data_IF_717717647623
#
_entry.id   IF_717717647623
#
_cell.length_a   1.000
_cell.length_b   1.000
_cell.length_c   1.000
_cell.angle_alpha   90.00
_cell.angle_beta   90.00
_cell.angle_gamma   90.00
#
_symmetry.space_group_name_H-M   'P 1'
#
loop_
_entity.id
_entity.type
_entity.pdbx_description
1 polymer ?
#
# COMPACT_ATOMS: atom_id res chain seq x y z
N UNK A 1 -18.99 -18.26 -9.29
CA UNK A 1 -17.22 -18.33 -9.86
C UNK A 1 -17.14 -17.22 -9.83
N UNK A 2 -15.56 -16.75 -9.06
CA UNK A 2 -14.83 -15.89 -9.73
C UNK A 2 -14.63 -15.12 -11.01
N UNK A 3 -15.11 -13.43 -10.78
CA UNK A 3 -14.60 -13.38 -12.39
C UNK A 3 -12.90 -13.11 -12.27
N UNK A 4 -12.60 -13.62 -13.33
CA UNK A 4 -10.72 -14.16 -13.28
C UNK A 4 -10.74 -13.50 -14.85
N UNK A 5 -9.52 -12.96 -15.22
CA UNK A 5 -8.95 -12.79 -16.07
C UNK A 5 -7.98 -13.67 -16.72
N UNK A 6 -7.80 -14.20 -17.28
CA UNK A 6 -6.54 -15.14 -17.88
C UNK A 6 -5.89 -14.18 -18.81
N UNK A 7 -4.90 -14.58 -18.83
CA UNK A 7 -3.83 -13.64 -19.72
C UNK A 7 -2.89 -14.63 -20.17
N UNK A 8 -3.03 -14.69 -21.49
CA UNK A 8 -1.59 -15.37 -22.16
C UNK A 8 -0.28 -14.82 -22.68
N UNK A 9 0.95 -15.02 -21.97
CA UNK A 9 2.13 -13.84 -21.78
C UNK A 9 2.52 -14.89 -23.10
N UNK A 10 3.06 -13.81 -23.84
CA UNK A 10 3.98 -13.75 -25.02
C UNK A 10 5.45 -14.10 -24.34
N UNK A 11 6.75 -15.04 -25.82
CA UNK A 11 7.70 -15.10 -25.30
C UNK A 11 8.72 -14.52 -24.27
N UNK A 12 8.52 -13.65 -24.76
CA UNK A 12 9.16 -12.40 -23.98
C UNK A 12 8.32 -11.15 -23.45
N UNK A 13 8.20 -10.58 -22.46
CA UNK A 13 7.47 -9.99 -22.06
C UNK A 13 7.87 -9.13 -20.47
N UNK A 14 8.03 -8.04 -20.59
CA UNK A 14 7.46 -6.93 -19.01
C UNK A 14 6.44 -6.90 -18.33
N UNK A 15 5.88 -7.12 -17.13
CA UNK A 15 4.77 -6.59 -16.72
C UNK A 15 5.34 -6.11 -15.59
N UNK A 16 4.33 -4.79 -15.33
CA UNK A 16 4.75 -3.99 -14.03
C UNK A 16 3.10 -4.19 -13.32
N UNK A 17 3.42 -4.98 -12.15
CA UNK A 17 2.34 -5.22 -10.48
C UNK A 17 2.56 -3.89 -9.93
N UNK A 18 1.19 -3.39 -9.64
CA UNK A 18 1.17 -2.11 -8.86
C UNK A 18 -0.13 -2.32 -7.68
N UNK A 19 0.08 -2.45 -6.95
CA UNK A 19 -0.83 -2.80 -5.39
C UNK A 19 -1.48 -1.02 -4.53
N UNK A 20 -2.36 -1.45 -4.14
CA UNK A 20 -2.99 -0.37 -2.92
C UNK A 20 -2.63 1.10 -3.44
N UNK A 21 -2.92 1.63 -4.01
CA UNK A 21 -2.71 3.19 -4.68
C UNK A 21 -3.37 4.42 -3.73
N UNK A 22 -4.69 3.93 -3.37
CA UNK A 22 -5.17 4.21 -1.95
C UNK A 22 -5.45 6.04 -2.37
N UNK A 23 -5.77 6.39 -3.92
CA UNK A 23 -5.92 7.50 -4.31
C UNK A 23 -4.55 8.52 -4.51
N UNK A 24 -3.70 8.46 -4.85
CA UNK A 24 -2.05 9.01 -4.62
C UNK A 24 -2.10 9.01 -6.02
N UNK A 25 -2.86 9.85 -6.88
CA UNK A 25 -2.56 9.77 -8.27
C UNK A 25 -1.27 10.02 -9.25
N UNK A 26 -0.89 11.07 -7.80
CA UNK A 26 0.11 11.61 -8.34
C UNK A 26 1.71 11.15 -8.15
N UNK A 27 1.37 10.30 -7.10
CA UNK A 27 2.68 9.39 -6.81
C UNK A 27 2.49 8.20 -7.62
N UNK A 28 1.26 7.73 -8.40
CA UNK A 28 1.39 6.52 -9.29
C UNK A 28 2.00 7.00 -10.42
N UNK A 29 1.22 7.92 -10.98
CA UNK A 29 1.53 8.76 -12.03
C UNK A 29 3.05 8.66 -12.08
N UNK A 30 4.10 9.38 -11.31
CA UNK A 30 5.59 9.47 -11.46
C UNK A 30 6.20 7.93 -11.29
N UNK A 31 5.64 6.74 -10.44
CA UNK A 31 6.02 5.52 -10.41
C UNK A 31 6.01 4.86 -12.11
N UNK A 32 5.02 5.16 -12.63
CA UNK A 32 5.17 4.91 -13.67
C UNK A 32 6.01 5.55 -15.04
N UNK A 33 6.24 7.07 -14.33
CA UNK A 33 7.62 7.43 -15.10
C UNK A 33 8.79 6.89 -14.93
N UNK A 34 8.93 6.72 -13.81
CA UNK A 34 10.15 6.13 -13.25
C UNK A 34 10.47 4.52 -13.71
N UNK A 35 9.32 3.54 -13.90
CA UNK A 35 9.41 2.57 -14.75
C UNK A 35 9.91 2.79 -16.21
N UNK A 36 9.62 3.88 -16.59
CA UNK A 36 9.39 3.83 -18.34
C UNK A 36 8.29 3.07 -18.59
N UNK A 37 7.29 3.08 -18.46
CA UNK A 37 6.10 2.19 -18.67
C UNK A 37 5.56 2.80 -20.10
N UNK A 38 5.39 1.63 -20.80
CA UNK A 38 5.31 1.56 -21.97
C UNK A 38 3.69 0.25 -22.66
N UNK A 39 2.72 1.44 -23.05
CA UNK A 39 1.71 0.39 -23.03
C UNK A 39 1.62 -0.40 -24.52
N UNK A 40 2.76 -0.18 -24.90
CA UNK A 40 3.21 -1.42 -26.45
C UNK A 40 3.51 -2.44 -26.14
N UNK A 41 4.81 -1.90 -25.28
CA UNK A 41 5.62 -3.25 -24.66
C UNK A 41 5.47 -4.10 -23.36
N UNK A 42 4.38 -3.51 -22.76
CA UNK A 42 4.58 -3.26 -21.42
C UNK A 42 2.96 -4.03 -20.99
N UNK A 43 2.98 -5.02 -19.73
CA UNK A 43 1.58 -5.36 -19.33
C UNK A 43 1.69 -4.54 -17.64
N UNK A 44 0.38 -4.00 -17.76
CA UNK A 44 0.62 -3.22 -16.24
C UNK A 44 -0.88 -3.80 -15.25
N UNK A 45 -0.51 -4.53 -14.21
CA UNK A 45 -1.38 -5.46 -13.29
C UNK A 45 -1.72 -4.51 -12.59
N UNK A 46 -2.76 -4.17 -11.96
CA UNK A 46 -3.34 -2.87 -10.80
C UNK A 46 -4.38 -4.04 -9.45
N UNK A 47 -3.39 -4.49 -8.53
CA UNK A 47 -3.85 -5.32 -7.93
C UNK A 47 -4.78 -4.61 -6.42
N UNK A 48 -5.69 -4.02 -7.38
CA UNK A 48 -6.78 -3.50 -6.25
C UNK A 48 -6.16 -2.46 -4.91
N UNK A 49 -7.34 -1.95 -4.25
CA UNK A 49 -7.31 -1.04 -3.30
C UNK A 49 -6.50 0.49 -3.79
N UNK A 50 -7.28 0.85 -5.28
CA UNK A 50 -6.98 2.10 -6.28
C UNK A 50 -7.59 3.02 -5.28
N UNK A 51 -8.73 3.27 -5.05
CA UNK A 51 -9.51 4.11 -4.06
C UNK A 51 -8.93 4.19 -2.82
N UNK A 52 -9.92 5.53 -2.02
CA UNK A 52 -10.08 5.62 -0.61
C UNK A 52 -8.85 5.82 -0.09
N UNK A 53 -8.33 6.55 1.39
CA UNK A 53 -7.85 6.99 1.78
C UNK A 53 -6.80 8.54 1.94
N UNK A 54 -6.86 8.54 0.70
CA UNK A 54 -6.05 9.34 -0.55
C UNK A 54 -6.98 10.86 -0.85
N UNK A 55 -6.49 11.42 -1.22
CA UNK A 55 -7.63 12.91 -1.75
C UNK A 55 -7.79 12.64 -3.19
N UNK A 56 -7.30 12.35 -3.86
CA UNK A 56 -7.33 12.23 -5.32
C UNK A 56 -8.16 11.03 -6.27
N UNK A 57 -9.18 11.46 -5.88
CA UNK A 57 -10.12 9.32 -5.91
C UNK A 57 -10.28 9.74 -7.17
N UNK A 58 -10.64 10.67 -7.62
CA UNK A 58 -12.16 11.19 -8.71
C UNK A 58 -10.17 10.79 -10.04
N UNK A 59 -9.31 11.77 -10.03
CA UNK A 59 -7.99 11.37 -10.75
C UNK A 59 -7.33 10.14 -11.08
N UNK A 60 -7.24 9.43 -9.66
CA UNK A 60 -6.83 8.48 -9.84
C UNK A 60 -7.50 7.45 -10.32
N UNK A 61 -9.01 7.35 -10.50
CA UNK A 61 -9.75 6.36 -10.92
C UNK A 61 -10.38 6.85 -12.49
N UNK A 62 -10.29 8.00 -12.52
CA UNK A 62 -10.17 9.04 -14.37
C UNK A 62 -8.95 8.23 -15.23
N UNK A 63 -7.67 8.61 -14.23
CA UNK A 63 -6.14 7.81 -14.82
C UNK A 63 -6.30 6.23 -15.00
N UNK A 64 -6.75 5.15 -13.80
CA UNK A 64 -6.42 4.19 -14.38
C UNK A 64 -8.21 3.47 -15.58
N UNK A 65 -8.90 4.58 -15.44
CA UNK A 65 -10.16 3.82 -16.80
C UNK A 65 -9.13 4.07 -18.18
N UNK A 66 -8.98 5.41 -18.23
CA UNK A 66 -7.99 5.63 -19.38
C UNK A 66 -6.51 4.15 -19.88
N UNK A 67 -5.75 4.10 -18.18
CA UNK A 67 -4.89 3.09 -18.80
C UNK A 67 -5.45 2.25 -18.98
N UNK A 68 -6.88 1.38 -18.48
CA UNK A 68 -7.62 0.37 -18.86
C UNK A 68 -8.17 -0.13 -20.42
N UNK A 69 -8.20 0.98 -20.90
CA UNK A 69 -8.63 1.03 -22.35
C UNK A 69 -7.36 0.14 -23.17
N UNK A 70 -6.61 0.01 -22.58
CA UNK A 70 -5.39 -0.79 -23.24
C UNK A 70 -5.40 -2.28 -22.73
N UNK A 71 -5.95 -3.68 -23.24
CA UNK A 71 -6.03 -4.97 -22.59
C UNK A 71 -4.95 -5.23 -22.18
N UNK A 72 -3.70 -4.96 -22.24
CA UNK A 72 -2.70 -5.16 -21.47
C UNK A 72 -2.85 -4.56 -19.98
N UNK A 73 -3.32 -3.29 -19.85
CA UNK A 73 -3.98 -2.51 -18.43
C UNK A 73 -5.09 -3.82 -17.46
N UNK A 74 -4.90 -4.52 -16.55
CA UNK A 74 -5.69 -5.06 -16.12
C UNK A 74 -5.58 -5.18 -14.41
N UNK A 75 -6.90 -4.35 -14.47
CA UNK A 75 -6.98 -3.70 -12.78
C UNK A 75 -7.99 -5.26 -12.42
N UNK A 76 -7.55 -5.38 -10.81
CA UNK A 76 -8.22 -6.14 -9.85
C UNK A 76 -9.16 -5.32 -8.90
N UNK A 77 -10.15 -5.90 -7.99
CA UNK A 77 -10.82 -5.14 -7.38
C UNK A 77 -9.89 -5.23 -5.80
N UNK A 78 -9.55 -4.11 -4.79
CA UNK A 78 -9.63 -4.41 -3.66
C UNK A 78 -10.60 -4.32 -2.68
N UNK A 79 -10.42 -4.28 -1.02
CA UNK A 79 -11.39 -4.33 -0.45
C UNK A 79 -12.05 -2.81 -0.32
N UNK A 80 -10.90 -1.78 -0.45
CA UNK A 80 -11.55 -0.45 -0.68
C UNK A 80 -11.81 0.08 -1.69
N UNK A 81 -11.66 -0.24 -2.62
CA UNK A 81 -12.73 -0.40 -3.82
C UNK A 81 -13.96 -0.30 -3.71
N UNK A 82 -14.46 -1.71 -2.88
CA UNK A 82 -15.68 -1.57 -2.46
C UNK A 82 -16.73 -0.85 -1.76
N UNK A 83 -16.30 0.28 -1.42
CA UNK A 83 -16.78 0.77 -0.12
C UNK A 83 -17.49 1.95 -1.21
N UNK A 84 -16.66 2.81 -1.99
CA UNK A 84 -18.01 3.77 -2.98
C UNK A 84 -18.80 2.81 -3.75
N UNK A 85 -19.16 1.85 -4.16
CA UNK A 85 -20.37 0.93 -4.61
C UNK A 85 -21.01 0.43 -3.58
N UNK A 86 -20.66 0.22 -2.54
CA UNK A 86 -21.74 0.03 -1.34
C UNK A 86 -22.33 1.07 -0.94
N UNK A 87 -21.89 2.57 -0.86
CA UNK A 87 -22.29 3.42 -0.62
C UNK A 87 -23.13 4.02 -1.61
N UNK A 88 -23.41 3.76 -2.88
CA UNK A 88 -23.86 3.89 -4.25
C UNK A 88 -25.22 3.35 -4.23
N UNK A 89 -24.79 1.99 -4.04
CA UNK A 89 -25.95 0.84 -4.49
C UNK A 89 -26.47 0.07 -3.16
N UNK A 90 -26.11 -0.20 -1.72
CA UNK A 90 -26.15 -0.78 -1.20
C UNK A 90 -26.29 -0.73 0.26
N UNK A 91 -25.58 0.44 0.81
CA UNK A 91 -25.68 0.69 2.19
C UNK A 91 -27.16 1.53 2.25
N UNK A 92 -28.31 0.77 3.65
CA UNK A 92 -29.12 1.97 3.92
C UNK A 92 -28.65 3.35 4.64
N UNK A 93 -29.80 4.40 4.19
CA UNK A 93 -28.95 5.51 4.76
C UNK A 93 -28.82 5.82 6.36
N UNK A 94 -28.86 4.78 7.06
CA UNK A 94 -28.29 5.00 8.27
C UNK A 94 -27.03 4.31 8.32
N UNK A 95 -26.28 3.50 7.90
CA UNK A 95 -24.95 3.19 7.38
C UNK A 95 -24.33 3.98 6.81
N UNK A 96 -24.46 4.71 5.73
CA UNK A 96 -24.46 5.30 4.69
C UNK A 96 -23.56 6.61 5.93
N UNK A 97 -24.98 7.22 6.58
CA UNK A 97 -24.32 8.72 7.64
C UNK A 97 -23.01 7.69 8.00
N UNK A 98 -23.24 6.58 8.75
CA UNK A 98 -21.96 5.71 10.06
C UNK A 98 -21.02 6.08 9.06
N UNK A 99 -20.66 5.65 8.23
CA UNK A 99 -19.48 5.47 7.40
C UNK A 99 -18.58 7.19 7.15
N UNK A 100 -19.51 8.07 7.05
CA UNK A 100 -19.45 9.48 6.95
C UNK A 100 -18.22 9.87 8.53
N UNK A 101 -18.56 9.15 9.71
CA UNK A 101 -18.63 9.28 10.65
C UNK A 101 -16.65 8.87 10.82
N UNK A 102 -16.67 7.78 10.53
CA UNK A 102 -15.42 6.89 10.53
C UNK A 102 -14.19 7.26 9.29
N UNK A 103 -14.95 7.57 8.21
CA UNK A 103 -14.33 7.97 6.62
C UNK A 103 -14.99 9.18 6.08
N UNK A 104 -15.06 10.17 6.96
CA UNK A 104 -15.21 11.40 6.22
C UNK A 104 -14.69 11.98 4.70
N UNK A 105 -13.57 11.62 4.68
CA UNK A 105 -13.11 11.97 3.48
C UNK A 105 -12.70 10.57 2.07
N UNK A 106 -13.73 10.33 1.45
CA UNK A 106 -13.89 8.85 0.55
C UNK A 106 -14.25 9.47 -0.87
N UNK A 107 -14.07 8.47 -1.53
CA UNK A 107 -14.38 8.39 -3.09
C UNK A 107 -15.70 9.23 -3.22
N UNK A 108 -16.88 8.31 -2.36
CA UNK A 108 -18.29 8.80 -3.01
C UNK A 108 -18.78 10.10 -2.33
N UNK A 109 -17.57 10.94 -1.34
CA UNK A 109 -18.40 11.80 -0.79
C UNK A 109 -17.10 12.95 -1.90
N UNK A 110 -16.08 12.37 -2.29
CA UNK A 110 -15.28 13.63 -3.21
C UNK A 110 -16.50 13.87 -4.55
N UNK A 111 -16.98 12.59 -4.73
CA UNK A 111 -18.08 12.53 -6.23
C UNK A 111 -19.15 13.50 -6.00
N UNK A 112 -19.87 13.68 -4.51
CA UNK A 112 -20.89 14.21 -4.16
C UNK A 112 -20.93 15.60 -3.80
N UNK A 113 -19.47 16.14 -3.58
CA UNK A 113 -18.61 17.24 -3.72
C UNK A 113 -18.77 17.97 -4.88
N UNK A 114 -18.07 17.64 -5.53
CA UNK A 114 -17.81 17.93 -7.47
C UNK A 114 -18.93 18.60 -7.77
N UNK A 115 -20.48 17.97 -7.51
CA UNK A 115 -21.43 18.39 -7.87
C UNK A 115 -21.98 19.55 -7.12
N UNK A 116 -21.46 19.87 -5.96
CA UNK A 116 -22.16 20.85 -4.65
C UNK A 116 -23.17 19.77 -3.80
N UNK A 117 -23.17 18.77 -3.53
CA UNK A 117 -23.41 17.50 -2.50
C UNK A 117 -22.80 17.41 -1.05
N UNK A 118 -23.18 18.71 -0.26
CA UNK A 118 -21.90 18.43 0.73
C UNK A 118 -22.76 17.83 2.17
N UNK A 119 -24.39 17.10 1.97
CA UNK A 119 -24.61 17.10 3.34
C UNK A 119 -25.90 15.60 2.64
N UNK A 120 -25.46 14.83 3.33
CA UNK A 120 -26.58 13.47 2.97
C UNK A 120 -27.74 12.92 4.04
N UNK A 121 -27.89 14.11 5.25
CA UNK A 121 -29.03 13.93 6.24
C UNK A 121 -30.27 14.38 6.21
N UNK A 122 -30.07 15.67 4.84
CA UNK A 122 -31.78 15.35 4.13
C UNK A 122 -31.82 15.15 3.15
N UNK A 123 -33.04 14.94 2.32
CA UNK A 123 -32.76 14.55 0.86
C UNK A 123 -32.28 13.43 0.36
N UNK A 124 -31.97 12.64 1.14
CA UNK A 124 -31.01 11.50 1.08
C UNK A 124 -30.73 10.67 -0.53
N UNK A 125 -32.44 10.32 -0.73
CA UNK A 125 -32.30 9.38 -1.62
C UNK A 125 -32.17 10.39 -3.14
N UNK A 126 -32.83 11.08 -3.61
CA UNK A 126 -32.66 12.51 -4.56
C UNK A 126 -30.75 12.87 -4.96
N UNK A 127 -30.07 13.17 -3.33
CA UNK A 127 -29.06 13.21 -3.77
C UNK A 127 -28.18 11.94 -3.93
N UNK A 128 -28.14 11.03 -3.49
CA UNK A 128 -27.79 10.07 -3.69
C UNK A 128 -27.73 9.61 -5.32
N UNK A 129 -29.04 9.25 -5.90
CA UNK A 129 -29.44 9.40 -7.29
C UNK A 129 -28.50 10.63 -7.93
N UNK A 130 -28.56 11.73 -7.66
CA UNK A 130 -28.17 12.70 -8.91
C UNK A 130 -26.54 12.28 -8.18
N UNK A 131 -25.74 12.38 -7.77
CA UNK A 131 -24.08 11.53 -7.46
C UNK A 131 -24.46 10.33 -8.32
N UNK A 132 -25.28 8.73 -8.30
CA UNK A 132 -24.91 8.09 -9.16
C UNK A 132 -25.19 8.42 -10.33
N UNK A 133 -26.39 9.38 -10.86
CA UNK A 133 -26.30 9.29 -12.44
C UNK A 133 -25.21 10.47 -13.34
N UNK A 134 -24.70 11.06 -11.95
CA UNK A 134 -23.41 11.44 -12.67
C UNK A 134 -22.37 10.83 -12.98
N UNK A 135 -22.36 9.51 -11.74
CA UNK A 135 -20.85 9.13 -11.91
C UNK A 135 -20.72 7.75 -12.77
N UNK A 136 -22.49 7.66 -13.22
CA UNK A 136 -22.86 5.93 -13.38
C UNK A 136 -21.49 5.09 -14.24
N UNK A 137 -20.51 6.05 -15.22
CA UNK A 137 -19.72 5.32 -15.67
C UNK A 137 -18.14 4.95 -14.73
N UNK A 138 -17.94 5.84 -13.87
CA UNK A 138 -17.10 5.57 -12.83
C UNK A 138 -17.15 4.11 -12.34
N UNK A 139 -18.69 4.51 -11.29
CA UNK A 139 -19.14 3.83 -10.61
C UNK A 139 -19.37 2.14 -11.35
N UNK A 140 -19.86 2.02 -12.52
CA UNK A 140 -20.14 0.56 -13.21
C UNK A 140 -18.73 0.12 -13.38
N UNK A 141 -17.42 1.21 -13.33
CA UNK A 141 -16.30 0.60 -13.90
C UNK A 141 -15.90 -0.33 -12.62
N UNK A 142 -15.40 0.86 -11.36
CA UNK A 142 -15.13 0.36 -10.01
C UNK A 142 -15.69 -1.23 -9.43
N UNK A 143 -17.45 -1.41 -10.10
CA UNK A 143 -18.43 -2.50 -9.99
C UNK A 143 -17.92 -3.58 -9.96
N UNK A 144 -17.22 -3.26 -11.45
CA UNK A 144 -17.27 -4.66 -12.27
C UNK A 144 -15.70 -4.91 -12.68
N UNK A 145 -14.90 -4.90 -11.88
CA UNK A 145 -13.68 -4.80 -11.50
C UNK A 145 -13.57 -6.33 -11.42
N UNK A 146 -12.35 -7.02 -12.31
CA UNK A 146 -12.17 -8.78 -11.58
C UNK A 146 -12.05 -8.87 -10.35
N UNK A 147 -11.44 -10.19 -9.96
CA UNK A 147 -10.86 -10.36 -8.21
C UNK A 147 -10.05 -10.84 -8.70
N UNK A 148 -9.26 -11.42 -9.95
CA UNK A 148 -7.95 -12.07 -10.42
C UNK A 148 -7.84 -11.86 -11.18
N UNK A 149 -6.17 -11.77 -11.43
CA UNK A 149 -5.78 -12.38 -13.05
C UNK A 149 -4.74 -13.39 -13.09
N UNK A 150 -4.82 -14.31 -13.96
CA UNK A 150 -4.14 -15.95 -14.08
C UNK A 150 -3.15 -15.41 -15.34
N UNK A 151 -2.08 -15.98 -15.10
CA UNK A 151 -1.54 -16.31 -16.44
C UNK A 151 -0.57 -18.13 -15.98
N UNK A 152 0.41 -18.42 -16.90
CA UNK A 152 1.01 -19.60 -16.77
C UNK A 152 1.38 -20.16 -15.50
N UNK A 153 1.99 -19.06 -15.07
CA UNK A 153 3.46 -19.12 -13.58
C UNK A 153 2.75 -18.30 -12.49
N UNK A 154 1.93 -17.37 -12.54
CA UNK A 154 1.61 -16.52 -11.81
C UNK A 154 -0.11 -16.28 -11.34
N UNK A 155 -0.71 -15.98 -9.85
CA UNK A 155 -2.00 -15.77 -9.62
C UNK A 155 -1.53 -14.80 -8.96
N UNK A 156 -2.84 -13.27 -9.55
CA UNK A 156 -2.79 -11.81 -8.92
C UNK A 156 -4.28 -12.23 -8.04
N UNK A 157 -3.88 -12.05 -6.97
CA UNK A 157 -5.21 -11.39 -6.23
C UNK A 157 -5.04 -10.47 -4.82
N UNK A 158 -6.28 -9.53 -4.77
CA UNK A 158 -5.85 -8.65 -3.87
C UNK A 158 -5.10 -8.86 -2.33
N UNK A 159 -5.42 -10.21 -1.80
CA UNK A 159 -5.24 -10.15 -0.58
C UNK A 159 -4.82 -11.57 -0.26
N UNK A 160 -5.64 -12.95 -1.09
CA UNK A 160 -5.01 -13.98 -0.96
C UNK A 160 -5.72 -14.99 -1.66
N UNK A 161 -5.59 -16.19 -1.69
CA UNK A 161 -6.45 -16.99 -1.82
C UNK A 161 -6.72 -18.47 -0.77
N UNK A 162 -7.96 -18.97 -0.53
CA UNK A 162 -8.20 -19.87 0.11
C UNK A 162 -6.92 -21.27 0.17
N UNK A 163 -6.62 -21.93 1.04
CA UNK A 163 -5.92 -22.91 1.03
C UNK A 163 -6.48 -24.39 0.49
N UNK A 164 -6.50 -24.30 -1.08
CA UNK A 164 -7.12 -24.98 -1.66
C UNK A 164 -7.12 -25.39 -3.55
N UNK A 165 -7.12 -26.58 -4.04
CA UNK A 165 -6.22 -26.74 -5.52
C UNK A 165 -7.19 -26.56 -6.57
N UNK A 166 -8.47 -26.17 -6.25
CA UNK A 166 -9.43 -25.17 -6.86
C UNK A 166 -9.97 -23.54 -6.49
N UNK A 167 -8.43 -23.06 -6.33
CA UNK A 167 -8.99 -21.51 -5.86
C UNK A 167 -9.59 -20.41 -6.22
N UNK A 168 -10.44 -21.00 -7.80
CA UNK A 168 -11.49 -20.45 -8.08
C UNK A 168 -12.79 -20.02 -7.98
N UNK A 169 -12.59 -21.12 -6.51
CA UNK A 169 -14.02 -21.41 -5.92
C UNK A 169 -14.00 -19.94 -4.43
N UNK A 170 -12.57 -19.78 -4.23
CA UNK A 170 -12.55 -19.01 -3.01
C UNK A 170 -13.29 -18.40 -2.80
N UNK A 171 -13.92 -17.62 -2.20
CA UNK A 171 -14.63 -16.59 -1.49
C UNK A 171 -14.52 -15.35 -1.95
N UNK A 172 -15.10 -14.17 -2.48
CA UNK A 172 -15.05 -12.54 -2.90
C UNK A 172 -14.37 -12.32 -1.63
N UNK A 173 -15.04 -12.40 -0.51
CA UNK A 173 -14.46 -11.93 0.94
C UNK A 173 -13.54 -12.26 1.38
N UNK A 174 -12.90 -13.50 0.85
CA UNK A 174 -11.56 -14.23 1.54
C UNK A 174 -10.46 -13.81 0.34
N UNK A 175 -10.75 -13.77 -1.20
CA UNK A 175 -9.48 -12.94 -2.06
C UNK A 175 -9.54 -11.50 -2.18
N UNK A 176 -10.82 -10.80 -0.84
CA UNK A 176 -10.52 -9.26 -0.94
C UNK A 176 -10.16 -9.11 0.66
N UNK A 177 -10.09 -9.28 1.33
CA UNK A 177 -9.83 -9.73 2.95
C UNK A 177 -9.37 -10.77 3.81
N UNK A 178 -8.04 -11.38 3.22
CA UNK A 178 -7.45 -12.11 3.62
C UNK A 178 -6.32 -12.10 4.69
N UNK A 179 -6.52 -12.25 6.37
CA UNK A 179 -5.58 -11.69 6.99
C UNK A 179 -4.51 -12.20 7.49
N UNK A 180 -3.14 -11.65 7.08
CA UNK A 180 -2.13 -11.81 7.31
C UNK A 180 -1.58 -12.80 6.41
N UNK A 181 -1.85 -12.87 5.34
CA UNK A 181 -1.71 -14.32 4.23
C UNK A 181 -0.68 -14.83 4.21
N UNK A 182 0.27 -13.98 4.06
CA UNK A 182 1.90 -14.37 3.92
C UNK A 182 2.50 -15.63 5.14
N UNK A 183 1.90 -15.77 6.38
CA UNK A 183 1.85 -15.87 6.86
C UNK A 183 1.32 -17.18 7.09
N UNK A 184 0.37 -17.55 6.31
CA UNK A 184 -0.37 -18.78 5.84
C UNK A 184 0.11 -19.06 4.28
N UNK A 185 -0.01 -20.64 4.05
CA UNK A 185 0.29 -21.50 2.86
C UNK A 185 -0.55 -21.81 1.43
N UNK A 186 -0.80 -22.16 0.73
CA UNK A 186 -1.94 -22.36 -0.10
C UNK A 186 -1.60 -23.49 -0.96
N UNK A 187 -2.31 -24.54 -1.68
CA UNK A 187 -2.34 -25.29 -2.19
C UNK A 187 -2.00 -25.69 -3.75
N UNK A 188 -1.79 -24.19 -4.54
CA UNK A 188 -1.07 -23.90 -5.85
C UNK A 188 0.08 -24.26 -6.45
N UNK A 189 0.74 -24.74 -7.39
CA UNK A 189 1.94 -24.59 -7.86
C UNK A 189 2.27 -23.32 -8.61
N UNK A 190 1.34 -22.41 -8.53
CA UNK A 190 1.78 -20.75 -8.91
C UNK A 190 1.99 -20.28 -7.79
N UNK A 191 2.75 -18.97 -8.22
CA UNK A 191 3.10 -17.86 -7.34
C UNK A 191 1.81 -17.07 -7.74
N UNK A 192 1.84 -16.81 -6.46
CA UNK A 192 0.71 -15.99 -5.68
C UNK A 192 0.97 -14.54 -5.31
N UNK A 193 0.53 -13.21 -6.26
CA UNK A 193 0.94 -11.95 -6.14
C UNK A 193 0.08 -11.59 -5.26
N UNK A 194 0.12 -11.11 -4.31
CA UNK A 194 -0.67 -10.28 -3.48
C UNK A 194 -0.46 -8.54 -3.09
N UNK A 195 -1.43 -7.55 -2.41
CA UNK A 195 -0.90 -6.62 -1.86
C UNK A 195 -2.05 -6.47 -0.45
N UNK A 196 -2.57 -5.17 0.14
CA UNK A 196 -3.21 -5.48 1.16
C UNK A 196 -2.68 -5.62 2.75
N UNK A 197 -2.08 -5.96 2.64
CA UNK A 197 -0.97 -5.64 4.10
C UNK A 197 0.22 -5.46 3.66
N UNK A 198 0.81 -4.44 4.49
CA UNK A 198 2.02 -3.44 4.01
C UNK A 198 3.03 -4.46 4.40
N UNK A 199 4.14 -4.66 3.86
CA UNK A 199 5.12 -5.39 3.50
C UNK A 199 5.79 -5.51 5.01
N UNK A 200 6.12 -4.29 5.60
CA UNK A 200 6.59 -3.87 6.27
C UNK A 200 6.00 -4.25 7.84
N UNK A 201 4.91 -4.65 8.00
CA UNK A 201 4.61 -5.63 8.94
C UNK A 201 5.09 -6.85 8.95
N UNK A 202 6.02 -7.94 8.04
CA UNK A 202 6.41 -8.84 8.13
C UNK A 202 7.51 -8.79 8.28
N UNK A 203 8.38 -9.52 9.47
CA UNK A 203 9.80 -9.79 9.49
C UNK A 203 10.39 -10.06 8.28
N UNK A 204 9.89 -10.37 7.46
CA UNK A 204 10.90 -10.95 5.77
C UNK A 204 10.70 -9.63 5.19
N UNK A 205 10.04 -8.42 5.42
CA UNK A 205 10.28 -7.48 4.91
C UNK A 205 11.56 -6.15 5.24
N UNK A 206 12.35 -6.63 6.50
CA UNK A 206 13.80 -6.43 6.82
C UNK A 206 13.78 -4.49 6.72
N UNK A 207 12.64 -3.97 7.68
CA UNK A 207 12.66 -2.89 7.90
C UNK A 207 12.45 -1.89 6.83
N UNK A 208 11.90 -2.79 5.22
CA UNK A 208 11.55 -1.60 4.27
C UNK A 208 9.98 -1.88 4.20
N UNK A 209 9.78 -1.44 2.58
CA UNK A 209 8.32 -1.54 2.25
C UNK A 209 8.42 -2.30 0.92
N UNK A 210 9.71 -3.08 0.80
CA UNK A 210 9.85 -3.34 -0.89
C UNK A 210 9.06 -4.52 -0.69
N UNK A 211 8.84 -5.16 -1.81
CA UNK A 211 8.16 -6.79 -1.94
C UNK A 211 8.87 -7.54 -1.39
N UNK A 212 7.96 -8.54 -0.78
CA UNK A 212 8.36 -9.99 -0.14
C UNK A 212 8.98 -10.94 -0.91
N UNK A 213 9.19 -11.55 -1.37
CA UNK A 213 8.92 -12.85 -2.32
C UNK A 213 9.50 -14.20 -1.17
N UNK A 214 8.81 -15.06 -1.07
CA UNK A 214 8.52 -16.13 -0.15
C UNK A 214 9.18 -17.51 -1.61
N UNK A 215 9.81 -17.94 -1.70
CA UNK A 215 9.85 -19.15 -2.73
C UNK A 215 9.35 -20.46 -1.91
N UNK A 216 9.28 -20.73 -1.08
CA UNK A 216 9.12 -21.49 -0.30
C UNK A 216 7.49 -21.63 -0.01
N UNK A 217 6.98 -20.50 0.14
CA UNK A 217 5.45 -20.49 -0.01
C UNK A 217 4.83 -20.42 -1.80
N UNK A 218 5.58 -19.73 -2.43
CA UNK A 218 5.21 -19.47 -3.28
C UNK A 218 4.38 -18.14 -3.71
N UNK A 219 4.59 -16.98 -2.09
CA UNK A 219 3.99 -15.92 -2.21
C UNK A 219 4.51 -14.55 -2.33
N UNK A 220 4.23 -13.81 -3.32
CA UNK A 220 5.10 -12.65 -3.45
C UNK A 220 3.79 -11.23 -3.03
N UNK A 221 4.58 -10.45 -2.07
CA UNK A 221 3.76 -9.18 -1.46
C UNK A 221 4.20 -8.21 -1.61
N UNK A 222 3.43 -7.06 -2.01
CA UNK A 222 3.85 -5.94 -2.84
C UNK A 222 3.15 -5.23 -2.44
N UNK A 223 2.27 -5.07 -1.16
CA UNK A 223 2.21 -3.69 -0.96
C UNK A 223 2.98 -3.30 -0.14
N UNK A 224 3.23 -1.55 -0.22
CA UNK A 224 4.16 -0.73 -0.07
C UNK A 224 3.83 0.28 1.79
N UNK A 225 2.46 0.39 1.78
CA UNK A 225 1.84 0.67 3.07
C UNK A 225 1.70 2.05 2.58
N UNK A 226 1.24 2.52 1.30
CA UNK A 226 0.41 3.75 1.11
C UNK A 226 -0.79 3.84 1.41
N UNK A 227 -0.51 5.20 2.74
CA UNK A 227 -2.03 5.62 3.78
C UNK A 227 -2.03 4.98 4.61
N UNK A 228 -1.36 3.75 5.18
CA UNK A 228 -1.08 2.66 5.90
C UNK A 228 -0.72 2.69 7.10
N UNK A 229 0.85 2.78 6.58
CA UNK A 229 2.02 3.83 7.04
C UNK A 229 2.53 4.40 7.13
N UNK A 230 2.47 5.67 8.15
CA UNK A 230 3.28 6.74 8.38
C UNK A 230 4.18 7.17 6.96
N UNK A 231 5.29 6.31 7.16
CA UNK A 231 6.26 5.99 5.66
C UNK A 231 5.93 4.89 5.01
N UNK A 232 5.14 4.93 4.12
CA UNK A 232 4.34 4.26 2.96
C UNK A 232 5.00 4.45 1.68
N UNK A 233 4.82 3.82 1.02
CA UNK A 233 5.59 3.76 -0.64
C UNK A 233 4.12 3.18 -1.27
N UNK A 234 4.21 3.53 -2.48
CA UNK A 234 3.79 2.39 -3.86
C UNK A 234 4.76 2.09 -4.41
N UNK A 235 4.83 0.43 -4.65
CA UNK A 235 5.89 -0.46 -5.30
C UNK A 235 4.97 -0.60 -7.04
N UNK A 236 5.87 -0.50 -7.74
CA UNK A 236 6.41 -1.01 -8.90
C UNK A 236 6.71 -2.42 -9.23
N UNK A 237 6.10 -3.87 -8.58
CA UNK A 237 7.06 -5.22 -9.10
C UNK A 237 7.11 -5.55 -10.26
N UNK A 238 8.42 -5.73 -10.59
CA UNK A 238 8.50 -6.11 -12.33
C UNK A 238 8.79 -6.94 -12.35
N UNK A 239 7.74 -8.19 -13.16
CA UNK A 239 8.35 -9.31 -13.57
C UNK A 239 8.65 -9.43 -15.26
N UNK A 240 10.04 -9.97 -15.34
CA UNK A 240 10.55 -9.90 -16.61
C UNK A 240 10.51 -11.35 -16.97
N UNK A 241 9.91 -11.76 -18.25
CA UNK A 241 9.62 -13.15 -18.82
C UNK A 241 10.61 -13.12 -19.93
N UNK A 242 11.28 -14.24 -19.95
CA UNK A 242 12.35 -14.13 -21.15
C UNK A 242 12.50 -16.17 -21.18
N UNK A 243 11.35 -16.66 -22.26
CA UNK A 243 10.97 -17.61 -22.29
C UNK A 243 10.50 -18.78 -21.30
N UNK A 244 10.74 -19.54 -20.38
CA UNK A 244 11.03 -20.15 -19.41
C UNK A 244 10.94 -18.90 -18.21
N UNK A 245 12.40 -17.97 -18.57
CA UNK A 245 12.87 -17.75 -17.14
C UNK A 245 12.07 -16.42 -16.59
N UNK A 246 12.15 -16.47 -15.34
CA UNK A 246 11.58 -15.06 -14.86
C UNK A 246 12.54 -14.51 -13.85
N UNK A 247 12.65 -12.94 -13.60
CA UNK A 247 12.99 -12.35 -13.45
C UNK A 247 12.60 -10.88 -12.95
N UNK A 248 12.90 -10.43 -11.33
CA UNK A 248 12.51 -9.62 -10.72
C UNK A 248 13.27 -8.06 -10.41
N UNK A 249 12.49 -7.08 -10.35
CA UNK A 249 12.98 -5.87 -10.01
C UNK A 249 11.79 -5.26 -8.97
N UNK A 250 12.34 -3.78 -8.50
CA UNK A 250 11.01 -3.52 -8.38
C UNK A 250 11.90 -1.82 -8.06
N UNK A 251 10.78 -0.86 -8.57
CA UNK A 251 11.15 0.77 -8.70
C UNK A 251 10.21 1.18 -7.49
N UNK A 252 9.87 2.36 -6.38
CA UNK A 252 8.98 2.50 -5.59
C UNK A 252 8.92 3.95 -5.53
N UNK A 253 7.96 4.90 -5.36
CA UNK A 253 7.52 6.45 -5.29
C UNK A 253 6.95 6.29 -3.49
N UNK A 254 7.52 6.97 -2.68
CA UNK A 254 7.45 7.18 -1.17
C UNK A 254 5.86 8.03 -1.96
N UNK A 255 5.00 7.73 -0.83
CA UNK A 255 3.57 8.16 -0.60
C UNK A 255 3.62 9.48 0.28
N UNK A 256 2.62 10.37 -0.31
CA UNK A 256 2.64 11.79 0.00
C UNK A 256 2.75 12.24 1.49
N UNK A 257 2.83 13.27 1.69
CA UNK A 257 3.16 13.98 3.01
C UNK A 257 4.34 14.21 3.66
N UNK A 258 5.54 13.37 2.70
CA UNK A 258 7.49 13.95 2.80
C UNK A 258 8.25 14.72 2.39
N UNK A 259 8.70 15.13 3.07
CA UNK A 259 9.93 16.38 2.85
C UNK A 259 11.08 15.71 2.11
N UNK A 260 11.51 15.56 0.38
CA UNK A 260 12.49 14.67 0.10
C UNK A 260 13.49 16.01 0.39
N UNK A 261 14.96 15.54 1.16
CA UNK A 261 16.20 15.90 1.84
C UNK A 261 16.82 15.25 1.23
N UNK A 262 18.22 15.86 0.69
CA UNK A 262 19.64 14.84 0.33
C UNK A 262 20.27 15.01 1.31
N UNK A 263 20.73 13.87 1.88
CA UNK A 263 22.30 13.27 2.86
C UNK A 263 23.16 14.40 2.88
N UNK A 264 23.62 14.81 3.78
CA UNK A 264 24.51 15.88 3.55
C UNK A 264 26.12 15.79 4.20
N UNK A 265 26.22 14.65 4.64
CA UNK A 265 26.94 13.98 5.76
C UNK A 265 26.55 12.46 6.11
N UNK A 266 27.68 11.96 5.56
CA UNK A 266 27.52 10.06 6.08
C UNK A 266 27.58 10.01 7.67
N UNK A 267 26.65 9.23 7.74
CA UNK A 267 25.98 8.32 9.17
C UNK A 267 26.07 6.85 8.83
N UNK A 268 26.68 6.46 9.82
CA UNK A 268 26.36 4.69 10.32
C UNK A 268 25.87 4.69 11.67
N UNK A 269 24.95 3.94 11.53
CA UNK A 269 24.16 3.21 12.64
C UNK A 269 24.60 2.75 13.26
N UNK A 270 24.73 3.02 14.97
CA UNK A 270 25.42 2.01 15.75
C UNK A 270 24.54 1.38 16.33
N UNK A 271 22.98 1.09 15.61
CA UNK A 271 21.80 -0.06 16.48
C UNK A 271 21.81 -0.66 14.96
N UNK A 272 21.57 -2.11 15.06
CA UNK A 272 20.27 -2.99 14.31
C UNK A 272 19.35 -2.41 15.03
N UNK A 273 17.76 -3.01 13.74
CA UNK A 273 16.63 -2.72 14.40
C UNK A 273 16.34 -4.02 14.44
N UNK A 274 15.25 -4.20 15.65
CA UNK A 274 14.52 -5.29 16.51
C UNK A 274 12.87 -5.29 15.91
N UNK A 275 12.49 -6.44 14.93
CA UNK A 275 11.52 -6.98 14.41
C UNK A 275 10.38 -6.10 15.51
N UNK A 276 9.40 -5.89 15.45
CA UNK A 276 8.37 -5.99 15.91
C UNK A 276 6.79 -6.23 15.60
N UNK A 277 6.29 -7.40 15.98
CA UNK A 277 5.09 -7.74 15.36
C UNK A 277 3.36 -6.57 16.36
N UNK A 278 3.76 -6.10 15.22
CA UNK A 278 2.46 -5.27 15.40
C UNK A 278 0.87 -5.68 16.21
N UNK A 279 0.84 -6.90 15.69
CA UNK A 279 -0.33 -7.58 15.99
C UNK A 279 -0.31 -8.09 17.84
N UNK A 280 1.13 -8.32 18.13
CA UNK A 280 1.24 -9.27 19.09
C UNK A 280 2.14 -8.20 20.04
N UNK A 281 2.65 -7.21 20.17
CA UNK A 281 3.82 -6.48 21.12
C UNK A 281 3.32 -6.28 21.93
N UNK A 282 3.55 -6.10 23.15
CA UNK A 282 3.01 -5.94 24.29
C UNK A 282 4.60 -4.70 25.00
N UNK A 283 4.30 -3.73 25.06
CA UNK A 283 5.54 -3.36 25.45
C UNK A 283 5.62 -2.04 26.70
N UNK A 284 6.56 -2.85 27.58
CA UNK A 284 6.91 -2.22 28.57
C UNK A 284 7.76 -0.92 29.00
N UNK A 285 7.62 -0.05 28.96
CA UNK A 285 8.48 1.47 28.97
C UNK A 285 9.26 1.65 29.97
N UNK A 286 10.84 1.73 29.83
CA UNK A 286 11.57 1.62 30.56
C UNK A 286 12.13 3.10 31.05
N UNK A 287 11.96 4.24 29.88
CA UNK A 287 12.59 5.41 29.96
C UNK A 287 12.28 5.98 28.98
N UNK A 288 12.21 7.25 28.90
CA UNK A 288 12.25 8.09 27.77
C UNK A 288 13.02 9.59 27.61
N UNK A 289 13.89 9.57 26.80
CA UNK A 289 14.86 10.79 26.34
C UNK A 289 15.34 11.05 25.15
N UNK A 290 15.08 12.43 24.28
CA UNK A 290 15.39 13.19 23.30
C UNK A 290 14.38 12.26 22.16
N UNK A 291 13.35 12.54 22.75
CA UNK A 291 11.52 12.30 22.02
C UNK A 291 11.97 10.59 21.41
N UNK A 292 12.22 9.97 21.69
CA UNK A 292 12.71 8.41 21.95
C UNK A 292 11.73 7.65 23.32
N UNK A 293 11.46 6.35 23.06
CA UNK A 293 11.02 5.50 24.31
C UNK A 293 11.64 4.73 23.85
N UNK A 294 12.38 4.04 25.17
CA UNK A 294 13.02 3.09 25.70
C UNK A 294 12.18 2.04 26.27
N UNK A 295 11.94 0.86 25.06
CA UNK A 295 10.78 -0.26 25.70
C UNK A 295 11.60 -2.05 25.61
N UNK A 296 10.84 -2.51 26.82
CA UNK A 296 11.11 -3.71 25.82
C UNK A 296 9.71 -4.49 25.86
N UNK A 297 9.40 -4.99 24.86
CA UNK A 297 8.66 -6.11 24.25
C UNK A 297 8.62 -7.39 25.04
N UNK A 298 7.55 -7.60 25.55
CA UNK A 298 7.46 -8.76 26.19
C UNK A 298 6.61 -9.77 25.70
N UNK A 299 6.35 -9.62 24.20
CA UNK A 299 6.28 -10.65 23.47
C UNK A 299 7.68 -11.15 22.82
N UNK A 300 8.34 -10.61 22.42
CA UNK A 300 9.60 -11.33 21.77
C UNK A 300 11.18 -11.22 22.77
N UNK A 301 10.66 -10.64 24.18
CA UNK A 301 11.65 -10.29 24.86
C UNK A 301 13.08 -9.61 24.61
N UNK A 302 12.75 -8.81 23.07
CA UNK A 302 13.68 -7.75 22.64
C UNK A 302 13.61 -6.25 23.21
N UNK A 303 14.61 -5.41 23.72
CA UNK A 303 14.53 -4.57 24.32
C UNK A 303 15.27 -3.15 23.13
N UNK A 304 15.18 -1.83 23.25
CA UNK A 304 15.10 -1.32 21.76
C UNK A 304 14.49 0.18 22.40
N UNK A 305 14.72 0.80 21.00
CA UNK A 305 14.30 2.61 21.11
C UNK A 305 13.38 2.59 19.74
N UNK A 306 12.38 3.14 19.94
CA UNK A 306 11.12 3.66 19.57
C UNK A 306 10.34 5.19 19.69
N UNK A 307 10.50 5.63 18.26
CA UNK A 307 9.96 7.29 18.61
C UNK A 307 8.71 7.06 19.20
N UNK A 308 8.82 8.47 20.31
CA UNK A 308 7.36 8.52 21.11
C UNK A 308 5.95 8.21 20.70
N UNK A 309 6.03 9.11 19.20
CA UNK A 309 4.94 9.32 18.51
C UNK A 309 4.39 7.72 17.52
N UNK A 310 5.57 6.86 17.71
CA UNK A 310 4.72 5.73 17.32
C UNK A 310 4.96 4.70 18.48
N UNK A 311 4.08 4.96 19.42
CA UNK A 311 3.87 4.22 20.55
C UNK A 311 2.51 4.40 21.30
N UNK A 312 1.58 3.67 21.27
CA UNK A 312 0.65 4.01 22.21
C UNK A 312 -0.13 3.04 22.86
N UNK A 313 -0.99 3.53 23.96
CA UNK A 313 -1.60 2.19 24.41
C UNK A 313 -3.37 1.71 23.68
N UNK A 314 -2.86 1.26 23.17
CA UNK A 314 -4.58 0.30 22.54
C UNK A 314 -5.58 0.05 24.01
N UNK A 315 -6.45 -0.08 22.85
CA UNK A 315 -8.25 -0.50 23.84
C UNK A 315 -7.82 -1.72 24.25
N UNK A 316 -6.94 -2.38 24.26
CA UNK A 316 -6.97 -3.80 25.34
C UNK A 316 -5.77 -3.75 26.26
N UNK A 317 -5.39 -2.46 26.34
CA UNK A 317 -4.83 -1.60 27.73
C UNK A 317 -3.04 -1.72 27.72
N UNK A 318 -2.73 -2.29 26.48
CA UNK A 318 -1.37 -2.81 25.90
C UNK A 318 -0.47 -1.84 25.42
N UNK A 319 0.64 -1.23 25.25
CA UNK A 319 1.54 -0.83 24.64
C UNK A 319 1.66 -1.41 23.29
N UNK A 320 1.56 -0.87 22.17
CA UNK A 320 1.95 -1.38 21.15
C UNK A 320 2.95 -0.16 20.27
N UNK A 321 3.56 -0.75 19.32
CA UNK A 321 4.44 -0.09 18.82
C UNK A 321 4.23 0.11 16.95
N UNK A 322 4.48 1.36 16.13
CA UNK A 322 3.99 1.38 14.73
C UNK A 322 5.18 1.37 13.95
N UNK A 323 6.39 0.81 14.17
CA UNK A 323 7.74 0.84 13.82
C UNK A 323 8.67 -0.45 14.36
N UNK A 324 9.76 -1.10 13.65
CA UNK A 324 10.71 -1.47 14.31
C UNK A 324 11.14 -0.86 15.31
N UNK A 325 12.23 -1.95 16.32
CA UNK A 325 12.94 -1.09 17.44
C UNK A 325 13.92 -0.58 16.89
N UNK A 326 15.08 0.21 17.20
CA UNK A 326 16.18 0.55 16.62
C UNK A 326 16.23 0.46 15.29
N UNK A 327 15.23 0.85 14.41
CA UNK A 327 15.05 1.48 13.02
C UNK A 327 15.82 2.94 12.99
N UNK A 328 17.61 2.22 13.24
CA UNK A 328 18.15 3.72 12.43
C UNK A 328 18.95 3.40 11.38
N UNK A 329 18.91 4.26 10.65
CA UNK A 329 18.96 3.52 9.33
C UNK A 329 20.74 4.04 9.30
N UNK A 330 21.80 3.14 8.08
CA UNK A 330 22.85 4.17 7.76
C UNK A 330 22.80 4.80 6.11
N UNK A 331 23.99 5.87 6.16
CA UNK A 331 22.84 6.82 4.77
C UNK A 331 24.60 7.44 4.47
N UNK A 332 24.45 7.60 3.28
CA UNK A 332 26.15 8.04 2.17
C UNK A 332 25.54 9.69 1.95
N UNK A 333 26.60 10.38 2.15
CA UNK A 333 25.81 11.91 1.38
C UNK A 333 26.34 11.18 -0.14
N UNK A 334 24.80 12.58 -0.64
CA UNK A 334 24.52 12.55 -1.62
C UNK A 334 23.11 11.68 -2.14
N UNK A 335 23.08 11.30 -0.77
CA UNK A 335 21.48 10.04 -1.14
C UNK A 335 20.38 10.76 -0.89
N UNK A 336 18.97 10.38 -1.17
CA UNK A 336 18.27 10.57 -1.19
C UNK A 336 16.85 10.09 0.03
N UNK A 337 16.44 11.00 1.00
CA UNK A 337 15.95 10.72 2.23
C UNK A 337 14.55 11.19 2.02
N UNK A 338 13.41 10.77 2.36
CA UNK A 338 12.05 11.48 2.15
C UNK A 338 11.43 11.56 3.79
N UNK A 339 11.98 12.84 4.50
CA UNK A 339 11.17 13.24 5.99
C UNK A 339 10.03 12.43 5.92
N UNK A 340 9.21 11.77 6.90
CA UNK A 340 8.22 12.04 7.54
C UNK A 340 7.42 12.63 8.75
N UNK A 341 8.17 12.41 9.42
CA UNK A 341 8.44 12.99 10.94
C UNK A 341 9.56 13.16 11.74
N UNK A 342 10.18 14.47 12.16
CA UNK A 342 11.40 15.12 12.40
C UNK A 342 11.19 15.23 13.80
N UNK A 343 11.87 15.70 14.96
CA UNK A 343 11.99 15.74 16.22
C UNK A 343 13.59 16.76 16.31
N UNK A 344 13.79 17.37 17.82
CA UNK A 344 14.96 17.92 17.69
C UNK A 344 16.10 17.15 16.83
N UNK A 345 16.16 15.55 17.34
CA UNK A 345 17.26 15.20 17.28
C UNK A 345 17.43 13.97 16.16
N UNK A 346 16.48 13.61 16.07
CA UNK A 346 16.27 12.67 14.61
C UNK A 346 14.71 12.97 13.54
N UNK A 347 15.09 12.66 12.30
CA UNK A 347 14.81 12.22 11.06
C UNK A 347 14.28 11.06 10.98
N UNK A 348 12.93 10.48 10.49
CA UNK A 348 12.10 9.19 10.40
C UNK A 348 11.56 9.47 9.33
N UNK A 349 11.81 8.46 8.09
CA UNK A 349 11.66 8.62 6.81
C UNK A 349 11.97 7.35 5.73
N UNK A 350 12.26 7.34 4.67
CA UNK A 350 12.79 6.27 3.80
C UNK A 350 13.71 6.57 3.17
N UNK A 351 14.68 5.80 3.17
CA UNK A 351 16.06 6.40 2.24
C UNK A 351 15.87 6.08 1.06
N UNK A 352 17.00 6.22 0.29
CA UNK A 352 16.83 5.69 -1.24
C UNK A 352 17.04 4.02 -0.99
N UNK A 353 17.46 3.37 -0.04
CA UNK A 353 17.86 1.98 -0.34
C UNK A 353 16.21 1.49 -0.28
N UNK A 354 15.21 2.40 -0.07
CA UNK A 354 14.13 2.00 0.38
C UNK A 354 14.00 1.39 2.27
N UNK A 355 14.50 1.52 2.73
CA UNK A 355 14.56 1.24 4.60
C UNK A 355 13.70 2.39 4.83
N UNK A 356 13.13 2.17 6.27
CA UNK A 356 12.49 2.55 6.82
C UNK A 356 12.96 2.78 8.46
N UNK A 357 13.18 4.28 8.87
CA UNK A 357 13.85 4.35 9.82
C UNK A 357 14.51 6.12 10.16
N UNK A 358 14.99 6.22 11.17
CA UNK A 358 15.63 7.28 11.76
C UNK A 358 17.37 7.54 11.25
N UNK A 359 17.17 9.03 10.93
CA UNK A 359 18.89 9.34 11.05
C UNK A 359 18.57 11.04 11.74
N UNK A 360 20.19 10.77 12.04
CA UNK A 360 20.34 12.21 12.91
C UNK A 360 19.82 13.75 11.98
N UNK A 361 19.05 14.57 13.38
CA UNK A 361 18.54 15.71 11.96
C UNK A 361 19.51 16.26 11.07
N UNK A 362 20.45 16.42 11.62
CA UNK A 362 21.88 17.36 10.79
C UNK A 362 22.66 16.51 9.82
N UNK A 363 21.80 15.67 9.41
CA UNK A 363 22.76 14.55 8.40
C UNK A 363 21.76 14.88 6.95
N UNK A 364 20.64 15.96 7.30
CA UNK A 364 19.58 16.17 5.94
C UNK A 364 19.72 17.13 6.07
N UNK A 365 19.08 18.18 4.49
CA UNK A 365 18.93 19.08 4.19
C UNK A 365 18.09 19.44 3.07
N UNK A 366 16.94 20.11 3.04
CA UNK A 366 15.68 20.01 2.70
C UNK A 366 16.48 20.12 0.91
N UNK A 367 15.74 19.18 0.01
CA UNK A 367 16.00 19.76 -1.38
C UNK A 367 15.34 21.09 -1.70
N UNK A 368 16.25 21.87 -2.08
CA UNK A 368 16.11 23.56 -2.96
C UNK A 368 16.14 22.90 -4.33
N UNK A 369 14.89 22.62 -4.94
CA UNK A 369 15.02 22.56 -6.18
C UNK A 369 15.98 24.17 -6.86
N UNK A 370 17.22 23.71 -7.45
CA UNK A 370 17.50 25.47 -8.24
C UNK A 370 16.53 25.40 -9.36
N UNK A 371 15.86 26.21 -9.34
CA UNK A 371 14.70 26.58 -10.73
C UNK A 371 16.11 26.77 -11.83
N UNK A 372 16.43 25.82 -12.63
CA UNK A 372 16.75 25.95 -13.58
C UNK A 372 15.94 26.25 -14.72
#
# INVERSE_FOLDING_TARGET
MMNIVKVTLPEKCRIICVSDIHAHYDEFARLLRKCDYNNESDYLFILGDILEKGRQNIETLHFIQKLSHDKKCVCIKGNNDTMVSRMAFDDEKEKFLERLTYRPVNAYMQMAESIGITNFTTDFDNKRNAVNEKFDGELSFITELPLAIETEKYIFVHAGVENRPDWENSSEQFVLCAPWWIRSGHALDKYVVVGHFPTYNFARGKNTNLPIIDNDKKIIDIDGGCSVKSAGQINAFIITKDGESYSYDNVFEPSESCEKCTVIKDYTAARHYSYLDYEKSDLEILGKSDGLVSVRDKHSGNSGLILENYIAQWGDGHYHGWSNLDAFLSVDKGETFCVYYKNEKYCYGIAQSGEVGMIPTDCVAVFKEKYV
#
